data_IF_751708761191
#
_entry.id   IF_751708761191
#
_cell.length_a   1.000
_cell.length_b   1.000
_cell.length_c   1.000
_cell.angle_alpha   90.00
_cell.angle_beta   90.00
_cell.angle_gamma   90.00
#
_symmetry.space_group_name_H-M   'P 1'
#
loop_
_entity.id
_entity.type
_entity.pdbx_description
1 polymer ?
#
# COMPACT_ATOMS: atom_id res chain seq x y z
N UNK A 1 -48.70 -6.59 14.93
CA UNK A 1 -46.87 -7.05 15.31
C UNK A 1 -46.65 -6.70 13.53
N UNK A 2 -45.62 -5.96 13.35
CA UNK A 2 -45.43 -5.39 12.00
C UNK A 2 -43.99 -6.46 11.59
N UNK A 3 -44.15 -7.18 10.95
CA UNK A 3 -43.03 -8.06 10.71
C UNK A 3 -42.20 -7.11 9.31
N UNK A 4 -40.74 -6.55 10.11
CA UNK A 4 -40.06 -6.37 9.31
C UNK A 4 -39.20 -7.51 8.34
N UNK A 5 -39.30 -7.07 6.87
CA UNK A 5 -38.64 -7.95 6.07
C UNK A 5 -37.36 -8.28 6.75
N UNK A 6 -37.02 -9.72 6.42
CA UNK A 6 -35.83 -10.50 6.69
C UNK A 6 -34.82 -10.50 5.64
N UNK A 7 -34.08 -9.15 5.71
CA UNK A 7 -32.70 -8.27 4.65
C UNK A 7 -31.50 -10.01 5.11
N UNK A 8 -32.04 -10.24 3.64
CA UNK A 8 -30.88 -11.90 3.98
C UNK A 8 -29.91 -11.23 4.05
N UNK A 9 -28.79 -11.32 5.11
CA UNK A 9 -27.37 -11.08 5.64
C UNK A 9 -26.54 -11.13 4.70
N UNK A 10 -26.14 -9.91 4.19
CA UNK A 10 -24.88 -9.81 3.19
C UNK A 10 -23.46 -10.70 3.94
N UNK A 11 -22.71 -11.12 3.53
CA UNK A 11 -21.65 -11.84 3.81
C UNK A 11 -20.75 -11.07 4.46
N UNK A 12 -20.25 -11.20 5.66
CA UNK A 12 -19.41 -10.43 6.08
C UNK A 12 -17.67 -10.58 6.16
N UNK A 13 -17.59 -10.79 4.84
CA UNK A 13 -16.33 -11.40 4.23
C UNK A 13 -16.72 -10.61 2.45
N UNK A 14 -14.96 -10.18 2.01
CA UNK A 14 -14.69 -10.02 0.45
C UNK A 14 -14.92 -10.97 -0.03
N UNK A 15 -15.60 -10.64 -1.41
CA UNK A 15 -15.27 -12.40 -2.38
C UNK A 15 -14.66 -11.64 -3.38
N UNK A 16 -13.94 -12.37 -4.54
CA UNK A 16 -13.37 -12.30 -5.56
C UNK A 16 -13.98 -11.28 -6.34
N UNK A 17 -15.46 -11.01 -6.59
CA UNK A 17 -16.18 -10.21 -6.75
C UNK A 17 -16.01 -8.94 -6.48
N UNK A 18 -16.35 -8.17 -5.31
CA UNK A 18 -16.17 -7.55 -4.62
C UNK A 18 -14.50 -6.85 -5.22
N UNK A 19 -13.62 -7.58 -5.20
CA UNK A 19 -12.36 -7.20 -5.50
C UNK A 19 -11.80 -6.92 -6.78
N UNK A 20 -12.63 -7.39 -7.63
CA UNK A 20 -12.79 -7.36 -9.40
C UNK A 20 -13.04 -5.79 -9.49
N UNK A 21 -14.88 -5.66 -8.91
CA UNK A 21 -15.15 -4.31 -9.16
C UNK A 21 -14.25 -2.66 -8.55
N UNK A 22 -13.47 -3.48 -7.47
CA UNK A 22 -12.50 -2.30 -7.11
C UNK A 22 -11.23 -2.33 -7.85
N UNK A 23 -11.16 -3.19 -8.58
CA UNK A 23 -10.04 -3.46 -9.26
C UNK A 23 -10.18 -2.35 -11.33
N UNK A 24 -11.41 -2.88 -11.14
CA UNK A 24 -12.22 -2.21 -12.06
C UNK A 24 -12.48 -0.43 -12.29
N UNK A 25 -12.46 0.41 -11.42
CA UNK A 25 -12.17 1.30 -10.62
C UNK A 25 -10.33 2.27 -10.96
N UNK A 26 -9.63 0.94 -11.12
CA UNK A 26 -8.31 1.94 -11.57
C UNK A 26 -8.22 2.28 -13.08
N UNK A 27 -7.15 3.17 -13.22
CA UNK A 27 -7.23 3.62 -14.32
C UNK A 27 -6.35 2.66 -15.19
N UNK A 28 -6.62 2.34 -16.49
CA UNK A 28 -6.22 1.36 -17.48
C UNK A 28 -4.65 2.15 -17.54
N UNK A 29 -4.04 3.29 -17.57
CA UNK A 29 -2.91 3.65 -17.92
C UNK A 29 -2.17 2.96 -16.59
N UNK A 30 -2.44 2.72 -15.47
CA UNK A 30 -1.90 2.20 -13.97
C UNK A 30 -1.13 0.94 -14.71
N UNK A 31 0.08 0.67 -14.61
CA UNK A 31 0.92 -0.18 -14.81
C UNK A 31 0.03 -1.92 -14.36
N UNK A 32 0.38 -2.72 -15.23
CA UNK A 32 -0.17 -3.73 -15.00
C UNK A 32 0.13 -4.35 -13.91
N UNK A 33 1.09 -4.82 -13.07
CA UNK A 33 1.57 -5.04 -11.78
C UNK A 33 1.15 -3.99 -10.33
N UNK A 34 0.81 -3.06 -10.19
CA UNK A 34 0.10 -1.75 -8.76
C UNK A 34 -1.24 -2.28 -8.75
N UNK A 35 -2.14 -2.62 -9.29
CA UNK A 35 -3.01 -2.95 -9.03
C UNK A 35 -3.32 -4.15 -8.03
N UNK A 36 -2.75 -4.46 -7.73
CA UNK A 36 -2.64 -5.55 -6.32
C UNK A 36 -2.07 -5.38 -5.50
N UNK A 37 -0.71 -4.23 -5.65
CA UNK A 37 -0.03 -3.60 -4.73
C UNK A 37 -0.86 -2.55 -4.33
N UNK A 38 -1.57 -1.85 -5.18
CA UNK A 38 -2.48 -0.88 -4.29
C UNK A 38 -3.81 -1.65 -3.80
N UNK A 39 -4.40 -2.60 -3.97
CA UNK A 39 -5.44 -3.12 -3.13
C UNK A 39 -4.81 -3.78 -2.08
N UNK A 40 -3.53 -4.40 -1.79
CA UNK A 40 -2.75 -5.32 -0.63
C UNK A 40 -2.96 -4.21 0.41
N UNK A 41 -2.15 -3.02 0.07
CA UNK A 41 -1.67 -1.62 0.75
C UNK A 41 -3.49 -1.03 1.54
N UNK A 42 -3.94 -1.02 0.56
CA UNK A 42 -5.41 -0.43 1.16
C UNK A 42 -5.94 -1.23 1.62
N UNK A 43 -6.14 -2.36 1.54
CA UNK A 43 -7.38 -3.46 2.45
C UNK A 43 -6.61 -3.87 3.65
N UNK A 44 -5.16 -3.98 3.84
CA UNK A 44 -4.59 -4.02 4.89
C UNK A 44 -4.81 -2.66 5.61
N UNK A 45 -4.80 -1.50 5.43
CA UNK A 45 -4.75 0.00 6.05
C UNK A 45 -6.24 0.01 6.81
N UNK A 46 -7.45 -0.78 5.83
CA UNK A 46 -8.73 -0.81 6.30
C UNK A 46 -8.64 -2.08 7.19
N UNK A 47 -8.15 -2.98 7.40
CA UNK A 47 -8.00 -3.87 8.61
C UNK A 47 -8.94 -5.51 7.85
N UNK A 48 -8.87 -5.30 6.98
CA UNK A 48 -9.41 -6.44 6.23
C UNK A 48 -8.57 -7.19 5.23
N UNK A 49 -7.37 -7.34 5.26
CA UNK A 49 -6.29 -7.44 4.60
C UNK A 49 -6.34 -9.09 4.85
N UNK A 50 -6.46 -10.06 5.75
CA UNK A 50 -6.66 -11.35 5.95
C UNK A 50 -7.60 -12.38 5.06
N UNK A 51 -8.52 -11.34 4.85
CA UNK A 51 -10.06 -11.93 4.04
C UNK A 51 -9.23 -11.59 2.07
N UNK A 52 -8.48 -10.19 2.27
CA UNK A 52 -8.38 -9.74 0.81
C UNK A 52 -7.20 -10.19 0.45
N UNK A 53 -5.88 -10.17 0.98
CA UNK A 53 -4.75 -10.55 0.17
C UNK A 53 -4.62 -12.18 -0.09
N UNK A 54 -4.81 -12.90 0.44
CA UNK A 54 -4.78 -14.52 -0.28
C UNK A 54 -5.78 -14.52 -1.47
N UNK A 55 -6.84 -14.03 -1.82
CA UNK A 55 -7.59 -13.78 -2.50
C UNK A 55 -6.39 -12.66 -3.87
N UNK A 56 -5.96 -11.73 -3.62
CA UNK A 56 -5.35 -10.88 -4.36
C UNK A 56 -4.31 -11.48 -5.22
N UNK A 57 -3.53 -12.07 -4.12
CA UNK A 57 -2.26 -13.07 -4.76
C UNK A 57 -3.04 -13.66 -5.47
N UNK A 58 -4.04 -14.67 -5.08
CA UNK A 58 -4.56 -15.73 -6.54
C UNK A 58 -4.80 -15.00 -8.11
N UNK A 59 -5.54 -13.61 -7.48
CA UNK A 59 -5.86 -12.99 -8.89
C UNK A 59 -4.81 -12.64 -9.73
N UNK A 60 -4.16 -12.02 -9.06
CA UNK A 60 -2.72 -11.62 -9.52
C UNK A 60 -2.18 -12.48 -10.41
N UNK A 61 -1.60 -13.82 -9.59
CA UNK A 61 -0.93 -15.24 -10.16
C UNK A 61 -1.84 -15.52 -11.34
N UNK A 62 -2.82 -15.87 -10.83
CA UNK A 62 -3.60 -16.12 -12.52
C UNK A 62 -3.64 -15.05 -13.76
N UNK A 63 -3.58 -14.12 -13.25
CA UNK A 63 -3.45 -12.83 -14.61
C UNK A 63 -1.97 -12.64 -15.00
N UNK A 64 -1.00 -12.81 -14.15
CA UNK A 64 0.46 -12.52 -14.56
C UNK A 64 0.86 -13.49 -15.04
N UNK A 65 0.81 -14.92 -14.73
CA UNK A 65 1.55 -15.88 -14.79
C UNK A 65 0.53 -16.50 -16.55
N UNK A 66 1.61 -15.99 -17.68
CA UNK A 66 0.99 -16.44 -18.88
C UNK A 66 1.30 -18.08 -19.49
N UNK A 67 -0.47 -18.19 -19.02
CA UNK A 67 -0.78 -19.28 -19.88
C UNK A 67 0.32 -20.05 -20.99
N UNK A 68 1.04 -19.09 -22.00
CA UNK A 68 2.21 -20.20 -22.58
C UNK A 68 3.47 -19.69 -22.46
N UNK A 69 3.38 -19.46 -21.34
CA UNK A 69 5.45 -19.64 -20.37
C UNK A 69 5.66 -20.96 -20.43
N UNK A 70 6.91 -21.36 -20.63
CA UNK A 70 7.50 -22.28 -19.69
C UNK A 70 7.21 -21.90 -18.14
N UNK A 71 7.92 -23.73 -17.60
CA UNK A 71 7.36 -23.80 -16.77
C UNK A 71 8.06 -23.03 -15.29
N UNK A 72 9.50 -23.32 -16.24
CA UNK A 72 10.42 -21.43 -15.04
C UNK A 72 9.89 -20.37 -15.37
N UNK A 73 9.08 -19.66 -16.27
CA UNK A 73 9.06 -18.50 -16.61
C UNK A 73 7.73 -18.45 -15.53
N UNK A 74 6.71 -19.04 -15.96
CA UNK A 74 5.36 -19.38 -14.79
C UNK A 74 5.99 -19.48 -13.34
N UNK A 75 6.91 -19.70 -12.59
CA UNK A 75 7.61 -19.78 -11.81
C UNK A 75 8.10 -18.32 -10.91
N UNK A 76 8.60 -18.06 -11.89
CA UNK A 76 9.31 -16.62 -12.19
C UNK A 76 8.75 -15.47 -12.19
N UNK A 77 7.47 -15.75 -12.60
CA UNK A 77 6.20 -14.70 -12.52
C UNK A 77 5.45 -15.05 -11.43
N UNK A 78 5.24 -15.67 -11.07
CA UNK A 78 4.67 -16.27 -9.82
C UNK A 78 5.35 -15.85 -8.21
N UNK A 79 6.38 -16.35 -8.30
CA UNK A 79 7.31 -15.33 -7.48
C UNK A 79 7.29 -14.27 -7.49
N UNK A 80 7.83 -13.48 -8.12
CA UNK A 80 7.73 -12.05 -8.64
C UNK A 80 5.89 -11.25 -7.95
N UNK A 81 5.20 -12.00 -8.36
CA UNK A 81 3.88 -11.31 -7.85
C UNK A 81 3.81 -11.51 -5.93
N UNK A 82 4.57 -12.53 -5.59
CA UNK A 82 4.54 -12.90 -4.01
C UNK A 82 5.43 -12.00 -3.40
N UNK A 83 6.66 -11.62 -3.70
CA UNK A 83 7.40 -10.71 -3.43
C UNK A 83 7.14 -9.22 -3.45
N UNK A 84 6.32 -9.10 -4.49
CA UNK A 84 5.91 -7.39 -4.64
C UNK A 84 4.23 -7.33 -3.60
N UNK A 85 3.62 -8.31 -3.48
CA UNK A 85 2.64 -8.71 -1.98
C UNK A 85 3.39 -8.06 -0.52
N UNK A 86 4.19 -9.02 -0.48
CA UNK A 86 5.05 -9.04 0.74
C UNK A 86 6.33 -7.69 1.07
N UNK A 87 6.77 -7.39 0.03
CA UNK A 87 6.87 -5.78 0.12
C UNK A 87 6.18 -4.89 0.33
N UNK A 88 4.43 -4.96 -0.56
CA UNK A 88 3.72 -4.18 -0.15
C UNK A 88 3.45 -4.15 1.48
N UNK A 89 3.13 -5.19 1.81
CA UNK A 89 3.05 -5.28 3.57
C UNK A 89 4.06 -4.83 4.27
N UNK A 90 5.28 -5.01 4.20
CA UNK A 90 6.13 -4.64 4.52
C UNK A 90 6.60 -3.20 4.26
N UNK A 91 6.49 -2.58 3.47
CA UNK A 91 6.22 -1.09 3.65
C UNK A 91 4.94 -0.44 4.25
N UNK A 92 4.20 -1.14 4.08
CA UNK A 92 2.91 -0.74 4.90
C UNK A 92 2.75 -0.67 5.65
N UNK A 93 3.69 -1.49 6.65
CA UNK A 93 3.63 -1.70 7.90
C UNK A 93 4.34 -0.40 8.69
N UNK A 94 4.63 0.74 8.42
CA UNK A 94 5.19 1.61 8.82
C UNK A 94 4.09 2.90 9.35
N UNK A 95 2.78 2.63 8.13
CA UNK A 95 2.09 3.70 8.28
C UNK A 95 0.61 3.13 8.88
N UNK A 96 0.39 1.62 8.72
CA UNK A 96 -1.21 0.86 9.24
C UNK A 96 -0.05 0.27 10.68
N UNK A 97 0.71 -0.18 10.98
CA UNK A 97 1.53 -0.73 11.63
C UNK A 97 1.71 -2.25 11.32
N UNK A 98 2.61 -2.47 12.00
CA UNK A 98 3.26 -4.32 12.15
C UNK A 98 1.83 -4.98 12.26
N UNK A 99 0.81 -5.03 13.05
CA UNK A 99 0.16 -5.99 12.94
C UNK A 99 -1.09 -5.74 11.97
N UNK A 100 -1.42 -4.94 11.44
CA UNK A 100 -1.91 -4.94 9.55
C UNK A 100 -1.28 -5.21 8.70
N UNK A 101 0.15 -5.53 8.71
CA UNK A 101 0.76 -6.33 7.94
C UNK A 101 0.68 -8.04 8.19
N UNK A 102 1.02 -7.98 9.54
CA UNK A 102 1.22 -9.83 9.93
C UNK A 102 -0.38 -10.44 9.99
N UNK A 103 -1.16 -9.81 10.03
CA UNK A 103 -2.56 -10.64 10.13
C UNK A 103 -3.02 -11.09 8.21
N UNK A 104 -2.64 -10.18 6.73
CA UNK A 104 -2.46 -10.31 5.74
C UNK A 104 -1.42 -11.47 5.18
N UNK A 105 -0.13 -11.11 6.43
CA UNK A 105 0.84 -12.10 5.38
C UNK A 105 0.54 -13.35 6.12
N UNK A 106 0.35 -13.46 7.29
CA UNK A 106 0.20 -15.19 7.55
C UNK A 106 -1.39 -15.95 7.43
N UNK A 107 -2.28 -14.95 7.03
CA UNK A 107 -3.46 -15.38 5.94
C UNK A 107 -2.84 -15.82 4.60
N UNK A 108 -1.76 -15.01 4.44
CA UNK A 108 -1.12 -15.42 2.74
C UNK A 108 -0.43 -16.94 2.72
N UNK A 109 0.52 -16.78 3.96
CA UNK A 109 1.73 -18.11 3.62
C UNK A 109 1.07 -19.58 3.72
N UNK A 110 -0.14 -20.23 4.13
CA UNK A 110 -0.36 -21.56 3.69
C UNK A 110 -0.55 -21.48 2.31
N UNK A 111 -0.97 -20.78 1.70
CA UNK A 111 -1.38 -20.39 0.20
C UNK A 111 -0.20 -20.57 -0.80
N UNK A 112 1.19 -19.84 -0.56
CA UNK A 112 2.27 -19.70 -0.72
C UNK A 112 2.75 -21.29 -0.51
N UNK A 113 2.99 -21.71 0.62
CA UNK A 113 3.03 -23.23 0.85
C UNK A 113 2.79 -24.13 0.26
N UNK A 114 1.30 -24.21 -0.03
CA UNK A 114 0.69 -24.83 -0.60
C UNK A 114 1.02 -25.02 -2.17
N UNK A 115 1.05 -23.63 -3.03
CA UNK A 115 1.70 -23.18 -4.28
C UNK A 115 3.24 -24.19 -4.49
N UNK A 116 4.04 -23.90 -3.52
CA UNK A 116 5.50 -24.45 -3.33
C UNK A 116 5.55 -25.94 -3.49
N UNK A 117 4.23 -26.71 -2.78
CA UNK A 117 4.47 -28.09 -2.62
C UNK A 117 4.11 -28.49 -4.35
N UNK A 118 3.45 -27.85 -5.03
CA UNK A 118 2.99 -28.53 -6.60
C UNK A 118 4.00 -27.53 -7.54
N UNK A 119 4.39 -26.79 -7.13
CA UNK A 119 5.41 -26.21 -7.88
C UNK A 119 6.70 -25.64 -7.00
N UNK A 120 7.83 -26.80 -6.70
CA UNK A 120 9.05 -26.48 -6.22
C UNK A 120 9.62 -25.21 -6.21
N UNK A 121 10.05 -24.44 -7.32
CA UNK A 121 10.40 -23.34 -8.07
C UNK A 121 9.90 -21.75 -7.98
N UNK A 122 8.34 -22.01 -7.23
CA UNK A 122 8.25 -20.94 -6.62
C UNK A 122 8.00 -20.90 -4.64
N UNK A 123 8.90 -21.50 -4.42
CA UNK A 123 9.27 -21.50 -2.94
C UNK A 123 10.27 -19.74 -3.23
N UNK A 124 10.32 -19.37 -2.06
CA UNK A 124 10.52 -18.25 -2.17
C UNK A 124 11.26 -17.87 -0.21
N UNK A 125 11.75 -18.95 -0.14
CA UNK A 125 12.07 -19.13 1.99
C UNK A 125 13.42 -18.75 1.70
N UNK A 126 14.18 -18.48 1.16
CA UNK A 126 16.03 -18.55 1.48
C UNK A 126 15.68 -16.49 1.09
N UNK A 127 14.78 -16.12 0.21
CA UNK A 127 15.05 -14.53 0.14
C UNK A 127 15.01 -13.65 1.12
N UNK A 128 16.11 -12.62 1.64
CA UNK A 128 15.79 -12.13 1.71
C UNK A 128 16.74 -10.56 1.71
N UNK A 129 15.72 -9.46 0.93
CA UNK A 129 16.53 -8.57 0.24
C UNK A 129 17.53 -7.47 1.31
N UNK A 130 16.91 -7.31 2.56
CA UNK A 130 17.35 -6.03 3.52
C UNK A 130 18.75 -6.84 3.98
N UNK A 131 19.40 -7.82 3.46
CA UNK A 131 19.89 -8.89 4.67
C UNK A 131 21.42 -8.47 4.77
N UNK A 132 22.02 -7.48 3.53
CA UNK A 132 22.96 -6.75 3.66
C UNK A 132 23.18 -5.31 4.72
N UNK A 133 22.22 -4.51 4.78
CA UNK A 133 21.35 -3.70 5.32
C UNK A 133 21.46 -3.11 6.63
N UNK A 134 21.26 -4.41 7.06
CA UNK A 134 21.10 -4.93 8.54
C UNK A 134 22.44 -4.23 9.63
N UNK A 135 23.41 -4.59 8.99
CA UNK A 135 25.02 -3.91 9.26
C UNK A 135 25.47 -2.87 9.12
N UNK A 136 24.55 -2.24 8.43
CA UNK A 136 24.98 -0.45 8.06
C UNK A 136 24.93 -0.02 9.95
N UNK A 137 26.15 1.45 9.64
CA UNK A 137 26.40 1.88 10.90
C UNK A 137 24.47 2.89 10.85
N UNK A 138 24.47 3.55 9.44
CA UNK A 138 23.07 4.18 9.48
C UNK A 138 22.88 4.19 7.98
N UNK A 139 21.65 4.23 7.75
CA UNK A 139 20.90 4.34 6.35
C UNK A 139 20.35 5.70 6.18
N UNK A 140 20.37 6.73 7.13
CA UNK A 140 20.19 7.91 7.21
C UNK A 140 20.37 8.74 6.04
N UNK A 141 21.66 8.71 5.29
CA UNK A 141 21.79 9.12 3.74
C UNK A 141 20.78 8.50 2.81
N UNK A 142 20.71 7.14 2.18
CA UNK A 142 19.88 6.45 2.07
C UNK A 142 18.40 6.73 2.31
N UNK A 143 17.97 7.05 3.46
CA UNK A 143 16.70 7.74 3.39
C UNK A 143 16.66 9.60 2.45
N UNK A 144 17.42 10.10 2.92
CA UNK A 144 17.45 11.76 2.66
C UNK A 144 17.66 11.38 1.30
N UNK A 145 18.20 10.57 0.59
CA UNK A 145 18.02 10.61 -0.98
C UNK A 145 16.95 10.04 -1.81
N UNK A 146 16.32 9.31 -1.15
CA UNK A 146 14.78 8.42 -1.26
C UNK A 146 14.02 9.96 -0.81
N UNK A 147 14.18 10.59 0.31
CA UNK A 147 13.02 11.58 0.90
C UNK A 147 12.92 12.62 0.03
N UNK A 148 14.05 13.22 -1.05
CA UNK A 148 14.59 13.98 -1.56
C UNK A 148 13.80 14.01 -2.86
N UNK A 149 13.57 12.63 -3.25
CA UNK A 149 12.51 12.84 -4.32
C UNK A 149 11.09 12.86 -4.36
N UNK A 150 10.68 12.19 -3.42
CA UNK A 150 9.63 12.85 -2.76
C UNK A 150 9.35 14.21 -2.31
N UNK A 151 9.91 14.79 -1.34
CA UNK A 151 9.67 16.31 -1.13
C UNK A 151 10.53 17.18 -1.96
N UNK A 152 11.44 17.12 -2.78
CA UNK A 152 12.33 18.40 -2.77
C UNK A 152 13.08 18.74 -2.35
N UNK A 153 12.32 20.33 -2.49
CA UNK A 153 12.75 21.18 -1.39
C UNK A 153 12.06 21.73 -0.18
N UNK A 154 10.71 21.06 -0.49
CA UNK A 154 9.76 21.17 0.87
C UNK A 154 10.66 20.03 2.03
N UNK A 155 11.44 19.49 1.73
CA UNK A 155 12.26 18.42 2.94
C UNK A 155 12.89 19.16 3.60
N UNK A 156 13.77 20.27 3.24
CA UNK A 156 14.53 21.17 4.53
C UNK A 156 13.49 21.53 5.26
N UNK A 157 12.70 22.26 5.05
CA UNK A 157 11.57 22.89 5.81
C UNK A 157 11.02 21.62 6.56
N UNK A 158 10.52 20.38 6.60
CA UNK A 158 9.92 19.19 7.01
C UNK A 158 10.92 18.87 8.55
N UNK A 159 12.51 18.37 7.84
CA UNK A 159 13.67 18.79 8.98
C UNK A 159 13.58 19.59 9.83
N UNK A 160 13.74 20.61 9.31
CA UNK A 160 13.89 21.77 10.16
C UNK A 160 12.74 22.25 11.23
N UNK A 161 11.78 21.91 11.06
CA UNK A 161 10.02 22.03 11.43
C UNK A 161 9.99 21.29 11.83
N UNK A 162 9.61 19.85 11.73
CA UNK A 162 9.03 18.99 12.03
C UNK A 162 9.69 17.87 12.68
N UNK A 163 10.69 17.64 12.36
CA UNK A 163 12.03 17.23 12.89
C UNK A 163 13.13 17.43 13.43
N UNK A 164 13.06 18.57 14.37
CA UNK A 164 13.52 19.30 15.23
C UNK A 164 14.22 18.63 16.21
N UNK A 165 15.11 18.99 16.78
CA UNK A 165 15.70 18.53 18.00
C UNK A 165 15.30 18.07 18.87
N UNK A 166 14.05 18.59 19.35
CA UNK A 166 12.95 17.89 20.25
C UNK A 166 12.34 17.13 19.72
N UNK A 167 12.20 16.19 18.72
CA UNK A 167 11.87 14.92 18.17
C UNK A 167 12.77 14.11 17.76
N UNK A 168 14.19 13.89 18.49
CA UNK A 168 15.18 13.20 18.09
C UNK A 168 14.76 11.59 17.84
N UNK A 169 14.19 11.01 18.38
CA UNK A 169 13.60 9.56 18.91
C UNK A 169 12.49 9.46 17.33
N UNK A 170 11.40 10.34 17.22
CA UNK A 170 10.67 10.78 15.96
C UNK A 170 11.72 10.82 14.49
N UNK A 171 12.68 11.49 14.26
CA UNK A 171 13.89 11.94 13.54
C UNK A 171 14.00 10.42 13.45
N UNK A 172 14.84 10.02 14.73
CA UNK A 172 15.70 8.48 14.01
C UNK A 172 14.99 7.33 13.43
N UNK A 173 13.47 6.94 14.16
CA UNK A 173 12.74 6.28 13.61
C UNK A 173 11.87 6.88 11.86
N UNK A 174 11.82 8.29 11.98
CA UNK A 174 11.71 8.44 10.19
C UNK A 174 12.77 8.08 9.48
N UNK A 175 14.17 8.45 9.80
CA UNK A 175 15.01 8.64 8.69
C UNK A 175 15.74 6.94 8.56
N UNK A 176 16.04 6.72 9.72
CA UNK A 176 16.85 4.89 10.19
C UNK A 176 15.98 4.10 9.19
N UNK A 177 14.66 3.70 10.26
CA UNK A 177 13.95 2.62 10.19
C UNK A 177 12.84 2.74 8.77
N UNK A 178 11.66 3.70 9.23
CA UNK A 178 11.00 3.86 8.03
C UNK A 178 11.25 4.18 6.49
N UNK A 179 12.13 5.14 6.22
CA UNK A 179 12.68 5.70 4.77
C UNK A 179 14.22 4.99 4.48
N UNK A 180 14.83 5.04 5.52
CA UNK A 180 16.04 4.23 5.17
C UNK A 180 16.00 2.58 4.79
N UNK A 181 15.63 2.68 6.26
CA UNK A 181 15.76 0.63 5.93
C UNK A 181 14.17 0.14 5.34
N UNK A 182 13.35 0.90 5.02
CA UNK A 182 11.46 0.43 4.59
C UNK A 182 11.48 1.37 3.12
N UNK A 183 10.79 2.14 3.25
CA UNK A 183 10.26 2.90 2.19
C UNK A 183 10.83 3.34 0.81
N UNK A 184 12.54 3.41 1.50
CA UNK A 184 12.88 3.95 0.20
C UNK A 184 14.08 2.97 -0.45
N UNK A 185 13.96 1.60 0.20
CA UNK A 185 14.45 0.00 -0.36
C UNK A 185 13.61 -0.06 -2.03
N UNK A 186 14.00 0.58 -3.06
CA UNK A 186 13.59 0.12 -4.12
C UNK A 186 13.77 -1.32 -5.18
N UNK A 187 14.07 -2.31 -4.59
CA UNK A 187 14.63 -3.43 -5.26
C UNK A 187 13.30 -4.30 -5.99
N UNK A 188 12.08 -4.09 -4.87
CA UNK A 188 11.00 -5.31 -5.17
C UNK A 188 10.08 -3.98 -6.22
N UNK A 189 9.43 -2.95 -5.40
CA UNK A 189 8.88 -1.97 -5.81
C UNK A 189 9.77 -0.47 -6.06
N UNK A 190 9.60 -0.04 -7.15
CA UNK A 190 10.57 0.66 -7.41
C UNK A 190 9.75 2.42 -7.07
N UNK A 191 10.32 3.54 -6.95
CA UNK A 191 9.65 4.89 -6.69
C UNK A 191 8.22 4.98 -6.89
N UNK A 192 7.92 4.79 -8.07
CA UNK A 192 6.23 5.32 -8.30
C UNK A 192 5.74 4.31 -7.59
N UNK A 193 5.80 2.80 -7.93
CA UNK A 193 5.01 2.15 -7.13
C UNK A 193 4.89 1.72 -5.96
N UNK A 194 5.98 2.89 -4.63
CA UNK A 194 6.13 2.70 -3.52
C UNK A 194 5.75 3.55 -3.40
N UNK A 195 5.26 4.85 -3.64
CA UNK A 195 4.50 6.10 -3.96
C UNK A 195 2.99 5.91 -4.10
N UNK A 196 2.74 4.51 -4.92
CA UNK A 196 1.08 4.44 -4.80
C UNK A 196 0.80 3.79 -3.71
N UNK A 197 1.66 2.96 -2.91
CA UNK A 197 1.63 1.26 -1.77
C UNK A 197 1.43 2.57 -1.05
N UNK A 198 2.13 3.65 -0.74
CA UNK A 198 2.18 4.48 0.37
C UNK A 198 1.05 5.55 0.28
N UNK A 199 0.23 6.12 -0.93
CA UNK A 199 -0.86 6.70 -0.58
C UNK A 199 -2.25 5.78 -0.46
N UNK A 200 -2.37 4.65 -1.26
CA UNK A 200 -2.98 3.55 -0.85
C UNK A 200 -3.13 3.05 0.31
N UNK A 201 -2.01 2.74 1.56
CA UNK A 201 -1.91 2.92 2.68
C UNK A 201 -2.89 3.84 3.44
N UNK A 202 -2.56 5.25 2.67
CA UNK A 202 -3.11 6.67 4.13
C UNK A 202 -4.53 6.52 3.74
N UNK A 203 -4.66 6.87 2.66
CA UNK A 203 -6.11 7.07 2.31
C UNK A 203 -7.32 6.47 3.16
N UNK A 204 -7.36 5.24 3.40
CA UNK A 204 -8.33 4.34 4.29
C UNK A 204 -7.82 5.16 6.36
N UNK A 205 -6.59 5.32 5.83
CA UNK A 205 -6.38 5.51 7.66
C UNK A 205 -6.61 7.07 7.74
N UNK A 206 -7.42 7.04 8.96
CA UNK A 206 -7.94 7.82 9.35
C UNK A 206 -6.92 9.44 10.37
N UNK A 207 -7.64 10.75 10.04
CA UNK A 207 -6.55 11.91 10.49
C UNK A 207 -5.28 11.66 10.17
N UNK A 208 -4.77 11.46 9.05
CA UNK A 208 -4.12 12.01 8.02
C UNK A 208 -3.67 12.80 6.96
N UNK A 209 -3.73 14.01 6.72
CA UNK A 209 -4.14 14.61 5.94
C UNK A 209 -2.86 15.57 5.48
N UNK A 210 -1.83 15.63 6.39
CA UNK A 210 -0.81 15.92 6.07
C UNK A 210 0.01 15.11 4.81
N UNK A 211 0.31 13.88 5.64
CA UNK A 211 1.07 12.56 5.01
C UNK A 211 0.17 12.39 3.57
N UNK A 212 -1.02 12.63 3.58
CA UNK A 212 -1.81 12.18 2.48
C UNK A 212 -1.75 13.56 1.37
N UNK A 213 -1.48 14.31 1.46
CA UNK A 213 -0.97 15.49 0.62
C UNK A 213 0.18 15.33 0.56
N UNK A 214 1.26 14.97 0.87
CA UNK A 214 2.45 14.71 0.46
C UNK A 214 2.85 13.99 -0.02
N UNK A 215 2.35 12.57 -0.51
CA UNK A 215 2.38 11.87 -1.09
C UNK A 215 1.56 11.99 -2.35
N UNK A 216 0.31 12.73 -2.21
CA UNK A 216 -0.48 12.87 -3.52
C UNK A 216 0.67 13.64 -4.42
N UNK A 217 1.32 14.56 -3.83
CA UNK A 217 2.34 15.53 -4.45
C UNK A 217 3.82 14.65 -4.79
N UNK A 218 3.64 13.77 -4.03
CA UNK A 218 4.78 12.30 -4.24
C UNK A 218 4.65 11.41 -4.90
N UNK A 219 2.72 11.21 -5.88
CA UNK A 219 2.84 10.36 -6.67
C UNK A 219 2.57 10.98 -7.99
N UNK A 220 2.73 12.60 -7.89
CA UNK A 220 2.92 13.30 -9.35
C UNK A 220 4.67 13.50 -9.91
N UNK A 221 5.06 13.56 -8.47
CA UNK A 221 6.70 13.61 -8.50
C UNK A 221 7.16 12.26 -9.26
N UNK A 222 6.79 11.59 -9.13
CA UNK A 222 7.14 9.72 -9.23
C UNK A 222 6.53 9.78 -10.87
N UNK A 223 5.75 10.34 -11.54
CA UNK A 223 5.62 10.78 -12.75
C UNK A 223 4.05 10.06 -13.19
N UNK A 224 3.05 10.11 -12.07
CA UNK A 224 1.70 8.97 -12.32
C UNK A 224 1.10 10.59 -12.82
N UNK A 225 0.45 10.44 -13.64
CA UNK A 225 -0.58 11.39 -13.87
C UNK A 225 -1.89 11.67 -12.78
N UNK A 226 -2.61 12.70 -13.06
CA UNK A 226 -3.52 13.14 -11.85
C UNK A 226 -4.81 11.92 -11.86
N UNK A 227 -5.04 11.90 -13.21
CA UNK A 227 -6.40 10.14 -13.35
C UNK A 227 -5.89 9.22 -12.41
N UNK A 228 -4.93 8.87 -12.82
CA UNK A 228 -4.30 7.63 -12.72
C UNK A 228 -4.20 7.83 -10.40
N UNK A 229 -3.61 9.05 -10.12
CA UNK A 229 -3.78 9.12 -8.81
C UNK A 229 -5.55 9.33 -8.29
N UNK A 230 -6.41 10.21 -8.72
CA UNK A 230 -7.56 10.00 -8.63
C UNK A 230 -8.32 8.44 -8.30
N UNK A 231 -8.14 7.64 -9.34
CA UNK A 231 -8.43 6.20 -9.52
C UNK A 231 -8.29 5.44 -8.18
N UNK A 232 -6.99 5.48 -7.77
CA UNK A 232 -6.51 5.00 -6.57
C UNK A 232 -7.44 5.73 -6.00
N UNK A 233 -7.64 6.96 -5.39
CA UNK A 233 -8.18 7.43 -4.06
C UNK A 233 -9.87 6.97 -4.62
N UNK A 234 -10.60 6.68 -5.19
CA UNK A 234 -11.66 6.52 -5.53
C UNK A 234 -12.08 4.98 -5.45
N UNK A 235 -11.07 4.00 -5.90
CA UNK A 235 -10.89 2.24 -5.36
C UNK A 235 -11.10 2.59 -3.90
N UNK A 236 -10.20 3.52 -3.28
CA UNK A 236 -9.73 3.11 -1.88
C UNK A 236 -11.23 3.69 -1.09
N UNK A 237 -12.06 4.96 -1.93
CA UNK A 237 -13.07 5.23 -0.88
C UNK A 237 -13.99 4.15 -1.35
N UNK A 238 -14.20 3.75 -2.61
CA UNK A 238 -15.80 2.43 -2.62
C UNK A 238 -14.84 1.19 -1.85
N UNK A 239 -13.72 0.77 -1.96
CA UNK A 239 -13.08 0.15 -0.59
C UNK A 239 -13.83 0.12 1.25
N UNK A 240 -13.99 1.38 1.47
CA UNK A 240 -14.06 2.27 2.68
C UNK A 240 -15.62 1.82 2.76
N UNK A 241 -16.45 2.40 1.39
CA UNK A 241 -17.67 1.98 1.51
C UNK A 241 -18.26 0.71 1.74
N UNK A 242 -17.37 -0.37 0.61
CA UNK A 242 -17.83 -1.76 0.90
C UNK A 242 -17.84 -2.27 2.35
N UNK A 243 -16.81 -1.92 3.01
CA UNK A 243 -16.30 -2.07 4.34
C UNK A 243 -17.42 -1.94 5.14
N UNK A 244 -18.12 -0.48 5.16
CA UNK A 244 -19.29 0.00 5.90
C UNK A 244 -20.39 -1.24 5.88
N UNK A 245 -20.71 -0.95 3.90
CA UNK A 245 -22.31 -2.13 3.89
C UNK A 245 -22.02 -3.45 4.18
N UNK A 246 -20.81 -4.11 4.31
CA UNK A 246 -20.59 -5.10 5.15
C UNK A 246 -20.50 -5.24 6.50
N UNK A 247 -20.44 -4.04 7.13
CA UNK A 247 -20.29 -4.34 8.13
C UNK A 247 -19.01 -4.72 8.98
N UNK A 248 -17.74 -4.61 8.33
CA UNK A 248 -16.37 -5.11 8.39
C UNK A 248 -15.64 -4.00 8.92
N UNK A 249 -15.87 -2.26 9.55
CA UNK A 249 -15.19 -1.40 9.93
C UNK A 249 -15.30 -0.79 9.06
N UNK A 250 -14.24 0.46 9.42
CA UNK A 250 -14.18 2.08 9.03
C UNK A 250 -15.52 2.73 9.10
N UNK A 251 -16.23 2.85 10.22
CA UNK A 251 -17.05 3.49 10.76
C UNK A 251 -16.97 4.94 10.86
N UNK A 252 -15.36 4.96 11.41
CA UNK A 252 -15.17 6.58 12.10
C UNK A 252 -14.66 7.35 10.45
N UNK A 253 -14.12 6.81 9.57
CA UNK A 253 -13.37 7.22 8.16
C UNK A 253 -14.56 8.36 8.02
N UNK A 254 -13.78 9.64 7.43
CA UNK A 254 -14.36 10.92 6.86
C UNK A 254 -13.91 11.04 5.18
N UNK A 255 -14.39 11.18 4.15
CA UNK A 255 -13.75 11.55 3.02
C UNK A 255 -13.91 12.79 3.08
N UNK A 256 -14.49 13.82 3.81
CA UNK A 256 -13.98 14.95 3.51
C UNK A 256 -12.50 15.82 4.27
N UNK A 257 -12.23 14.46 5.37
CA UNK A 257 -10.66 15.20 5.71
C UNK A 257 -9.62 14.16 4.80
N UNK A 258 -9.73 13.48 3.45
CA UNK A 258 -8.86 13.42 3.11
C UNK A 258 -8.32 14.25 1.89
N UNK A 259 -7.41 14.98 1.78
CA UNK A 259 -7.08 15.55 0.58
C UNK A 259 -7.31 15.34 -0.82
N UNK A 260 -7.37 16.55 -1.61
CA UNK A 260 -7.73 15.71 -2.88
C UNK A 260 -6.67 16.93 -3.46
N UNK A 261 -6.62 16.41 -4.87
CA UNK A 261 -5.32 17.33 -5.52
C UNK A 261 -5.35 18.44 -6.02
N UNK A 262 -6.50 19.03 -5.79
CA UNK A 262 -6.69 20.44 -5.62
C UNK A 262 -6.00 21.08 -4.14
N UNK A 263 -5.98 20.11 -3.46
CA UNK A 263 -5.32 20.70 -2.30
C UNK A 263 -4.38 20.55 -1.89
N UNK A 264 -3.26 19.93 -3.04
CA UNK A 264 -1.43 19.40 -3.32
C UNK A 264 -0.94 21.07 -3.69
N UNK A 265 -0.54 22.19 -3.15
CA UNK A 265 0.17 23.14 -3.18
C UNK A 265 1.91 22.52 -3.16
N UNK A 266 2.82 22.97 -4.41
CA UNK A 266 4.20 22.70 -4.81
C UNK A 266 5.00 23.05 -3.68
N UNK A 267 4.72 24.90 -3.27
CA UNK A 267 5.99 25.37 -2.34
C UNK A 267 5.20 25.50 -1.04
N UNK A 268 4.09 24.43 -0.39
CA UNK A 268 3.62 24.26 0.58
C UNK A 268 3.49 23.30 1.75
N UNK A 269 3.90 22.71 2.92
CA UNK A 269 3.63 21.65 3.61
C UNK A 269 2.79 21.61 4.42
N UNK A 270 1.67 22.78 4.11
CA UNK A 270 0.81 22.98 5.48
C UNK A 270 -0.11 22.54 4.61
N UNK A 271 -1.40 21.65 5.09
CA UNK A 271 -2.95 21.16 4.66
C UNK A 271 -3.58 22.31 4.66
N UNK A 272 -4.57 23.40 3.60
CA UNK A 272 -5.36 24.40 3.99
C UNK A 272 -6.08 24.44 4.62
N UNK A 273 -6.35 25.39 6.03
CA UNK A 273 -6.91 25.28 6.63
C UNK A 273 -8.37 24.94 6.25
N UNK A 274 -9.28 24.31 7.35
CA UNK A 274 -10.57 24.29 6.87
C UNK A 274 -11.46 25.09 6.51
N UNK A 275 -12.28 25.31 5.45
CA UNK A 275 -13.45 26.40 5.44
C UNK A 275 -14.44 25.95 5.51
#
# INVERSE_FOLDING_TARGET
MSSFPSQASRPRTLAVADLRTLKDLLHPTLHRREWYTVLTAATSAARIGASAVPLLWQMAKDEHVSAHASAEEADRQAVEVQRRIKETLLKGSVLYGIPAALDPLFALMPHLRADAVSHPGRSDDDFFLRRGRAHEASLAQHAEDGLRRVYRHNLDEIKERKFARDTEDIRFLTMEINYGWNLTEFGILDFPSTELVILAALIPTPAVPSETMWHLRGCRRAGWSDDVIESVRQCCFALVALCRERQLGMFSWDAARVPSLGDVKEDSNDVPEEH
#
